data_IF_830521712353
#
_entry.id   IF_830521712353
#
_cell.length_a   1.000
_cell.length_b   1.000
_cell.length_c   1.000
_cell.angle_alpha   90.00
_cell.angle_beta   90.00
_cell.angle_gamma   90.00
#
_symmetry.space_group_name_H-M   'P 1'
#
loop_
_entity.id
_entity.type
_entity.pdbx_description
1 polymer ?
#
# COMPACT_ATOMS: atom_id res chain seq x y z
N UNK A 1 -31.96 12.60 12.69
CA UNK A 1 -30.65 14.00 12.71
C UNK A 1 -30.92 13.33 11.26
N UNK A 2 -30.73 14.63 10.43
CA UNK A 2 -30.57 14.14 8.82
C UNK A 2 -29.22 13.92 8.31
N UNK A 3 -28.75 12.96 7.87
CA UNK A 3 -27.51 12.66 7.48
C UNK A 3 -27.24 14.33 6.47
N UNK A 4 -26.16 14.45 6.53
CA UNK A 4 -25.54 15.99 5.88
C UNK A 4 -26.14 15.29 3.96
N UNK A 5 -25.44 14.04 3.90
CA UNK A 5 -26.40 13.55 2.49
C UNK A 5 -27.08 12.23 2.78
N UNK A 6 -27.74 12.24 1.51
CA UNK A 6 -28.40 10.33 1.44
C UNK A 6 -26.90 9.25 1.34
N UNK A 7 -26.60 8.29 1.83
CA UNK A 7 -26.09 7.74 2.24
C UNK A 7 -25.52 7.18 0.95
N UNK A 8 -26.51 6.61 -0.34
CA UNK A 8 -26.33 6.34 -1.34
C UNK A 8 -25.43 7.00 -2.58
N UNK A 9 -26.17 8.73 -2.54
CA UNK A 9 -25.36 9.67 -2.81
C UNK A 9 -23.69 9.80 -2.74
N UNK A 10 -23.58 9.73 -1.15
CA UNK A 10 -21.80 10.13 -0.85
C UNK A 10 -20.78 8.47 -1.02
N UNK A 11 -21.84 7.29 -1.21
CA UNK A 11 -20.94 6.39 -1.68
C UNK A 11 -20.63 6.99 -3.16
N UNK A 12 -21.36 7.06 -3.93
CA UNK A 12 -21.33 7.22 -5.40
C UNK A 12 -20.31 8.31 -5.68
N UNK A 13 -20.41 9.92 -4.86
CA UNK A 13 -19.88 10.72 -5.30
C UNK A 13 -18.16 10.01 -5.34
N UNK A 14 -17.75 9.57 -4.06
CA UNK A 14 -16.89 9.16 -3.43
C UNK A 14 -16.32 7.78 -4.40
N UNK A 15 -16.83 7.25 -4.54
CA UNK A 15 -16.30 6.39 -5.61
C UNK A 15 -16.13 6.81 -6.70
N UNK A 16 -17.18 7.76 -7.93
CA UNK A 16 -16.46 8.67 -8.51
C UNK A 16 -15.20 9.42 -8.42
N UNK A 17 -14.94 10.02 -7.56
CA UNK A 17 -13.59 11.18 -7.40
C UNK A 17 -12.76 10.01 -7.56
N UNK A 18 -13.00 8.80 -6.68
CA UNK A 18 -11.91 7.94 -6.52
C UNK A 18 -11.46 7.01 -7.76
N UNK A 19 -12.33 7.36 -8.61
CA UNK A 19 -11.82 6.49 -10.06
C UNK A 19 -10.91 8.42 -10.76
N UNK A 20 -11.36 9.21 -10.65
CA UNK A 20 -10.84 10.02 -11.07
C UNK A 20 -9.45 10.41 -10.98
N UNK A 21 -9.15 10.38 -9.62
CA UNK A 21 -7.78 10.21 -8.85
C UNK A 21 -6.88 8.98 -9.37
N UNK A 22 -7.38 7.92 -9.16
CA UNK A 22 -6.95 6.94 -9.46
C UNK A 22 -6.35 6.65 -11.39
N UNK A 23 -7.27 7.50 -11.85
CA UNK A 23 -6.72 8.17 -13.68
C UNK A 23 -4.94 8.91 -13.54
N UNK A 24 -5.30 9.66 -12.28
CA UNK A 24 -3.92 10.60 -12.02
C UNK A 24 -3.17 9.73 -11.24
N UNK A 25 -2.98 8.67 -10.61
CA UNK A 25 -2.48 7.85 -9.81
C UNK A 25 -1.66 6.63 -11.19
N UNK A 26 -2.03 6.73 -12.20
CA UNK A 26 -1.73 5.79 -13.63
C UNK A 26 -0.24 7.04 -13.49
N UNK A 27 -0.22 8.38 -13.94
CA UNK A 27 0.74 9.13 -14.24
C UNK A 27 1.23 9.24 -13.68
N UNK A 28 1.54 9.21 -11.79
CA UNK A 28 2.00 9.16 -10.56
C UNK A 28 3.17 7.58 -11.18
N UNK A 29 2.44 6.31 -11.04
CA UNK A 29 3.26 5.36 -11.24
C UNK A 29 3.97 5.18 -12.33
N UNK A 30 3.74 5.69 -13.39
CA UNK A 30 4.58 5.64 -14.74
C UNK A 30 5.57 6.97 -14.63
N UNK A 31 5.46 7.88 -14.35
CA UNK A 31 6.55 8.96 -14.34
C UNK A 31 7.34 9.56 -13.30
N UNK A 32 6.78 9.35 -11.75
CA UNK A 32 7.80 9.47 -10.05
C UNK A 32 9.23 8.53 -10.60
N UNK A 33 8.82 7.36 -10.81
CA UNK A 33 10.00 6.79 -10.77
C UNK A 33 10.75 7.00 -12.02
N UNK A 34 10.68 7.70 -12.66
CA UNK A 34 11.42 8.05 -13.68
C UNK A 34 11.77 9.96 -13.68
N UNK A 35 11.75 10.08 -12.57
CA UNK A 35 11.68 11.51 -12.69
C UNK A 35 11.14 12.22 -13.54
N UNK A 36 10.06 11.78 -14.10
CA UNK A 36 9.39 12.78 -14.85
C UNK A 36 8.36 14.03 -14.42
N UNK A 37 8.04 14.93 -14.89
CA UNK A 37 6.57 15.52 -13.90
C UNK A 37 5.74 15.10 -14.06
N UNK A 38 4.77 15.26 -13.18
CA UNK A 38 3.46 14.28 -13.24
C UNK A 38 2.66 15.80 -14.06
N UNK A 39 2.79 16.78 -14.09
CA UNK A 39 1.90 18.05 -14.73
C UNK A 39 1.90 17.88 -15.68
N UNK A 40 3.56 17.93 -16.70
CA UNK A 40 3.39 18.47 -17.84
C UNK A 40 4.93 17.47 -18.56
N UNK A 41 4.53 16.83 -19.93
CA UNK A 41 3.34 17.32 -20.74
C UNK A 41 2.43 16.42 -20.68
N UNK A 42 1.12 16.59 -21.37
CA UNK A 42 -0.02 16.07 -21.30
C UNK A 42 -0.42 14.32 -21.57
N UNK A 43 -0.52 13.43 -21.41
CA UNK A 43 -0.59 12.03 -21.43
C UNK A 43 -0.81 11.73 -22.98
N UNK A 44 -0.15 11.00 -23.54
CA UNK A 44 -0.11 10.89 -25.43
C UNK A 44 0.07 9.33 -24.97
N UNK A 45 -0.47 8.65 -26.38
CA UNK A 45 0.02 7.17 -26.47
C UNK A 45 1.80 7.08 -26.74
N UNK A 46 2.26 5.96 -26.01
CA UNK A 46 3.53 5.69 -26.45
C UNK A 46 4.46 5.05 -27.18
N UNK A 47 3.08 4.89 -28.20
CA UNK A 47 3.59 4.18 -29.58
C UNK A 47 3.42 5.41 -30.90
N UNK A 48 2.53 5.85 -30.68
CA UNK A 48 2.29 7.22 -31.64
C UNK A 48 2.46 8.56 -31.59
N UNK A 49 2.78 8.85 -29.88
CA UNK A 49 2.83 10.27 -29.86
C UNK A 49 1.12 11.09 -29.38
N UNK A 50 0.24 10.44 -29.77
CA UNK A 50 -1.03 11.14 -30.07
C UNK A 50 -1.36 11.59 -28.79
N UNK A 51 -1.85 12.87 -27.98
CA UNK A 51 -1.79 13.33 -27.27
C UNK A 51 -3.53 12.36 -26.95
N UNK A 52 -4.00 12.32 -25.68
CA UNK A 52 -5.09 11.49 -25.40
C UNK A 52 -6.08 12.60 -25.19
N UNK A 53 -7.14 12.50 -25.77
CA UNK A 53 -8.43 13.34 -25.77
C UNK A 53 -9.21 13.13 -24.48
N UNK A 54 -9.62 14.22 -24.10
CA UNK A 54 -10.82 14.16 -22.78
C UNK A 54 -11.79 13.48 -22.35
N UNK A 55 -12.60 13.24 -23.65
CA UNK A 55 -13.08 11.96 -23.52
C UNK A 55 -12.55 10.64 -23.65
N UNK A 56 -11.20 10.21 -23.98
CA UNK A 56 -10.93 9.28 -23.68
C UNK A 56 -9.83 8.67 -22.67
N UNK A 57 -10.21 9.96 -21.56
CA UNK A 57 -9.74 9.80 -20.10
C UNK A 57 -10.38 10.15 -19.50
N UNK A 58 -12.19 9.18 -19.43
CA UNK A 58 -12.80 8.77 -18.71
C UNK A 58 -12.35 7.70 -18.24
N UNK A 59 -12.44 7.59 -16.74
CA UNK A 59 -11.70 6.56 -16.23
C UNK A 59 -12.75 5.40 -16.30
N UNK A 60 -11.67 3.79 -15.95
CA UNK A 60 -12.77 2.80 -17.00
C UNK A 60 -13.23 2.71 -17.94
N UNK A 61 -14.43 3.88 -18.48
CA UNK A 61 -15.31 3.63 -19.24
C UNK A 61 -14.38 3.72 -20.54
N UNK A 62 -13.55 4.37 -20.76
CA UNK A 62 -13.01 5.01 -22.13
C UNK A 62 -11.99 3.81 -22.28
N UNK A 63 -10.99 3.06 -21.39
CA UNK A 63 -10.67 1.90 -21.68
C UNK A 63 -11.71 0.52 -22.12
N UNK A 64 -13.28 0.43 -21.52
CA UNK A 64 -13.72 -0.80 -22.01
C UNK A 64 -14.11 -0.32 -23.54
N UNK A 65 -14.52 1.14 -23.75
CA UNK A 65 -15.20 1.44 -25.09
C UNK A 65 -14.40 1.12 -25.60
N UNK A 66 -12.82 1.41 -25.95
CA UNK A 66 -11.84 1.67 -26.44
C UNK A 66 -10.93 0.04 -26.97
N UNK A 67 -11.85 -1.18 -26.22
CA UNK A 67 -11.73 -2.24 -25.78
C UNK A 67 -9.98 -2.55 -25.52
N UNK A 68 -9.41 -1.35 -24.63
CA UNK A 68 -8.24 -1.63 -23.81
C UNK A 68 -6.71 -1.10 -25.26
N UNK A 69 -7.25 -0.38 -26.67
CA UNK A 69 -6.78 -0.27 -27.55
C UNK A 69 -6.37 1.59 -27.82
N UNK A 70 -5.59 1.96 -28.57
CA UNK A 70 -5.64 3.43 -28.77
C UNK A 70 -6.38 3.60 -29.91
N UNK A 71 -7.28 5.12 -29.96
CA UNK A 71 -8.34 5.40 -30.40
C UNK A 71 -7.50 5.08 -32.46
N UNK A 72 -6.12 6.17 -32.21
CA UNK A 72 -5.08 6.12 -33.57
C UNK A 72 -4.52 5.21 -33.69
N UNK A 73 -4.32 4.84 -33.72
CA UNK A 73 -2.86 3.18 -33.44
C UNK A 73 -3.29 1.81 -33.64
N UNK A 74 -4.46 2.03 -32.64
CA UNK A 74 -4.60 0.74 -32.46
C UNK A 74 -3.59 -0.43 -31.30
N UNK A 75 -2.80 0.21 -30.93
CA UNK A 75 -1.68 -0.11 -29.81
C UNK A 75 -2.27 -0.86 -28.93
N UNK A 76 -2.33 -1.66 -27.85
CA UNK A 76 -2.91 -2.46 -26.83
C UNK A 76 -2.99 -1.43 -25.36
N UNK A 77 -3.67 -0.98 -24.76
CA UNK A 77 -3.50 0.10 -23.54
C UNK A 77 -3.63 -1.53 -22.26
N UNK A 78 -2.62 -1.31 -21.63
CA UNK A 78 -2.53 -2.56 -20.32
C UNK A 78 -3.71 -2.40 -19.39
N UNK A 79 -4.56 -3.67 -19.10
CA UNK A 79 -5.62 -3.29 -17.95
C UNK A 79 -4.69 -2.60 -16.79
N UNK A 80 -3.86 -2.71 -16.30
CA UNK A 80 -3.38 -2.28 -15.37
C UNK A 80 -3.82 -0.35 -15.02
N UNK A 81 -4.07 -0.05 -16.05
CA UNK A 81 -5.01 1.58 -16.00
C UNK A 81 -6.10 1.52 -15.83
N UNK A 82 -6.75 0.87 -16.25
CA UNK A 82 -8.49 0.71 -15.40
C UNK A 82 -8.44 -0.45 -14.10
N UNK A 83 -7.30 -0.94 -13.80
CA UNK A 83 -7.36 -1.95 -12.55
C UNK A 83 -7.03 -0.82 -11.52
N UNK A 84 -6.03 0.21 -11.62
CA UNK A 84 -5.48 1.31 -10.49
C UNK A 84 -6.90 2.00 -10.02
N UNK A 85 -7.38 2.31 -11.13
CA UNK A 85 -8.73 3.58 -11.56
C UNK A 85 -9.53 3.03 -10.10
N UNK A 86 -10.47 1.47 -10.67
CA UNK A 86 -11.33 0.96 -9.82
C UNK A 86 -11.07 0.59 -8.89
N UNK A 87 -9.50 0.15 -8.30
CA UNK A 87 -8.93 -0.07 -7.09
C UNK A 87 -9.10 0.99 -6.50
N UNK A 88 -8.70 2.59 -6.95
CA UNK A 88 -8.75 3.98 -6.13
C UNK A 88 -10.41 4.16 -5.44
N UNK A 89 -11.56 3.86 -6.95
CA UNK A 89 -12.77 3.96 -6.63
C UNK A 89 -13.18 3.31 -5.35
N UNK A 90 -12.94 2.11 -5.43
CA UNK A 90 -13.40 1.15 -4.19
C UNK A 90 -12.58 1.09 -3.22
N UNK A 91 -11.37 1.72 -2.80
CA UNK A 91 -10.61 1.96 -1.59
C UNK A 91 -11.58 3.06 -1.31
N UNK A 92 -11.53 4.54 -2.04
CA UNK A 92 -12.59 5.51 -1.50
C UNK A 92 -13.96 5.26 -1.20
N UNK A 93 -14.67 4.40 -1.66
CA UNK A 93 -16.03 3.96 -1.26
C UNK A 93 -16.02 3.16 0.02
N UNK A 94 -15.02 2.77 0.17
CA UNK A 94 -14.79 1.54 1.29
C UNK A 94 -14.26 2.79 2.73
N UNK A 95 -13.55 3.77 2.44
CA UNK A 95 -13.43 4.32 3.67
C UNK A 95 -14.46 5.46 3.39
N UNK A 96 -15.70 5.57 2.65
CA UNK A 96 -16.84 6.14 3.41
C UNK A 96 -17.32 5.55 4.03
N UNK A 97 -17.65 3.98 3.72
CA UNK A 97 -18.61 2.87 4.49
C UNK A 97 -17.70 2.79 5.99
N UNK A 98 -16.40 2.90 5.67
CA UNK A 98 -16.32 2.71 7.07
C UNK A 98 -16.40 3.42 8.30
N UNK A 99 -16.97 4.88 7.93
CA UNK A 99 -17.02 6.46 8.67
C UNK A 99 -18.80 6.24 8.74
N UNK A 100 -19.32 5.84 8.19
CA UNK A 100 -20.76 6.03 7.99
C UNK A 100 -21.01 5.44 9.65
N UNK A 101 -22.71 5.97 10.06
CA UNK A 101 -23.02 6.97 9.35
C UNK A 101 -22.15 8.78 9.98
N UNK A 102 -21.82 9.80 8.79
CA UNK A 102 -21.32 11.17 8.97
C UNK A 102 -22.26 11.93 9.14
N UNK A 103 -21.92 11.75 10.81
CA UNK A 103 -23.18 12.80 11.37
C UNK A 103 -22.00 13.15 12.01
N UNK A 104 -20.74 13.27 11.96
CA UNK A 104 -20.02 14.58 13.43
C UNK A 104 -18.61 14.60 12.32
N UNK A 105 -18.18 15.86 12.79
CA UNK A 105 -16.99 16.49 12.04
C UNK A 105 -15.39 15.53 12.16
N UNK A 106 -15.43 14.41 13.13
CA UNK A 106 -14.43 13.81 13.22
C UNK A 106 -14.90 12.54 12.12
N UNK A 107 -15.98 12.27 11.88
CA UNK A 107 -16.38 10.87 10.95
C UNK A 107 -15.77 11.28 9.76
N UNK A 108 -16.33 13.00 9.50
CA UNK A 108 -15.92 13.57 7.55
C UNK A 108 -14.56 13.45 7.50
N UNK A 109 -13.29 13.92 8.90
CA UNK A 109 -12.03 14.12 8.24
C UNK A 109 -11.52 12.50 8.54
N UNK A 110 -12.11 11.52 8.87
CA UNK A 110 -11.86 9.99 9.07
C UNK A 110 -11.78 9.64 7.76
N UNK A 111 -12.96 10.02 6.46
CA UNK A 111 -13.15 9.67 5.84
C UNK A 111 -11.97 10.13 4.68
N UNK A 112 -11.71 11.45 4.94
CA UNK A 112 -10.82 12.33 4.38
C UNK A 112 -9.28 11.78 4.28
N UNK A 113 -9.12 11.04 5.31
CA UNK A 113 -8.02 10.83 6.51
C UNK A 113 -7.56 9.48 5.55
N UNK A 114 -8.39 8.85 5.50
CA UNK A 114 -8.50 7.19 4.87
C UNK A 114 -8.04 7.36 3.28
N UNK A 115 -9.14 8.57 2.53
CA UNK A 115 -8.72 8.45 1.41
C UNK A 115 -7.20 8.71 0.77
N UNK A 116 -6.79 10.01 1.63
CA UNK A 116 -5.91 10.26 1.57
C UNK A 116 -4.66 9.25 1.76
N UNK A 117 -5.22 8.42 2.74
CA UNK A 117 -3.80 7.06 2.89
C UNK A 117 -3.43 6.15 1.73
N UNK A 118 -4.71 5.82 0.92
CA UNK A 118 -5.00 4.92 -0.17
C UNK A 118 -4.20 5.64 -0.97
N UNK A 119 -4.98 6.83 -1.18
CA UNK A 119 -4.28 7.61 -2.48
C UNK A 119 -2.81 7.60 -2.40
N UNK A 120 -1.91 7.31 -1.63
CA UNK A 120 -0.69 7.50 -1.19
C UNK A 120 -0.04 6.06 -1.42
N UNK A 121 -0.48 5.17 -0.74
CA UNK A 121 -0.53 3.67 -0.68
C UNK A 121 -0.66 3.17 -1.75
N UNK A 122 -1.49 3.37 -2.90
CA UNK A 122 -1.95 2.81 -3.85
C UNK A 122 -0.67 2.74 -4.91
N UNK A 123 -0.38 3.92 -5.23
CA UNK A 123 1.23 3.90 -6.32
C UNK A 123 2.24 3.50 -5.99
N UNK A 124 2.70 3.56 -4.57
CA UNK A 124 3.68 2.90 -3.69
C UNK A 124 3.33 1.89 -4.10
N UNK A 125 2.77 0.67 -4.32
CA UNK A 125 2.61 -0.76 -4.25
C UNK A 125 2.75 -1.08 -5.40
N UNK A 126 2.36 -0.39 -6.39
CA UNK A 126 2.31 -0.19 -7.91
C UNK A 126 3.79 -0.21 -8.36
N UNK A 127 4.66 0.93 -7.86
CA UNK A 127 5.71 1.38 -8.06
C UNK A 127 6.78 0.06 -7.42
N UNK A 128 6.26 -0.51 -6.14
CA UNK A 128 7.53 -1.35 -5.88
C UNK A 128 7.22 -2.64 -6.34
N UNK A 129 5.85 -2.68 -6.85
CA UNK A 129 5.56 -3.74 -7.77
C UNK A 129 6.52 -4.17 -9.25
N UNK A 130 6.80 -3.01 -10.04
CA UNK A 130 7.28 -2.88 -10.93
C UNK A 130 9.10 -2.29 -11.17
N UNK A 131 8.65 -1.43 -10.00
CA UNK A 131 10.53 -1.03 -9.91
C UNK A 131 11.26 -1.54 -8.84
N UNK A 132 10.86 -2.02 -7.57
CA UNK A 132 11.65 -2.41 -6.43
C UNK A 132 12.10 -0.70 -5.91
N UNK A 133 11.58 0.05 -5.62
CA UNK A 133 11.41 1.65 -5.26
C UNK A 133 10.09 2.03 -4.35
N UNK A 134 10.19 2.78 -3.69
CA UNK A 134 9.35 3.69 -2.80
C UNK A 134 10.10 4.94 -2.90
N UNK A 135 9.58 5.59 -3.81
CA UNK A 135 9.79 7.54 -3.90
C UNK A 135 9.69 8.40 -2.68
N UNK A 136 10.75 9.04 -2.21
CA UNK A 136 10.19 9.67 -0.86
C UNK A 136 9.29 10.81 -1.21
N UNK A 137 9.23 11.72 -2.31
CA UNK A 137 8.23 12.47 -2.84
C UNK A 137 6.72 11.80 -2.39
N UNK A 138 6.50 10.68 -2.44
CA UNK A 138 5.27 10.02 -1.45
C UNK A 138 5.41 9.66 -0.11
N UNK A 139 6.31 9.05 0.25
CA UNK A 139 6.61 8.59 1.58
C UNK A 139 6.93 9.63 2.66
N UNK A 140 7.17 10.93 2.16
CA UNK A 140 8.02 11.61 3.52
C UNK A 140 6.55 12.98 3.53
N UNK A 141 5.77 13.47 2.50
CA UNK A 141 4.82 14.06 2.58
C UNK A 141 3.96 13.15 2.96
N UNK A 142 3.43 11.94 2.95
CA UNK A 142 2.80 11.43 3.58
C UNK A 142 2.90 10.75 5.00
N UNK A 143 4.40 10.76 5.32
CA UNK A 143 4.63 11.02 6.90
C UNK A 143 4.27 12.12 7.74
N UNK A 144 3.85 13.25 6.70
CA UNK A 144 4.03 14.86 7.61
C UNK A 144 2.45 14.92 7.22
N UNK A 145 1.58 14.25 6.00
CA UNK A 145 0.15 14.69 6.71
C UNK A 145 -0.83 13.12 7.02
N UNK A 146 0.27 12.57 7.68
CA UNK A 146 -0.51 11.41 8.76
C UNK A 146 -0.51 12.00 10.06
N UNK A 147 0.88 12.77 10.00
CA UNK A 147 1.14 13.73 11.34
C UNK A 147 -0.29 14.71 11.64
N UNK A 148 -0.45 15.09 10.81
CA UNK A 148 -1.54 16.50 10.90
C UNK A 148 -2.69 15.74 10.97
N UNK A 149 -2.97 14.49 10.39
CA UNK A 149 -4.06 14.09 10.28
C UNK A 149 -4.40 13.52 12.02
N UNK A 150 -3.60 13.03 13.01
CA UNK A 150 -3.44 12.83 14.22
C UNK A 150 -4.22 13.39 14.66
N UNK A 151 -4.00 15.18 14.49
CA UNK A 151 -4.73 15.85 15.20
C UNK A 151 -6.36 16.23 14.74
N UNK A 152 -6.80 15.87 13.66
CA UNK A 152 -7.87 15.77 13.63
C UNK A 152 -8.78 15.08 13.28
N UNK A 153 -7.84 13.41 13.93
CA UNK A 153 -8.85 12.25 14.17
C UNK A 153 -7.91 11.56 15.35
N UNK A 154 -8.84 10.87 15.97
CA UNK A 154 -7.68 10.46 16.80
C UNK A 154 -7.41 8.84 16.19
N UNK A 155 -5.97 8.73 16.73
CA UNK A 155 -5.54 7.51 16.39
C UNK A 155 -5.65 6.89 17.86
N UNK A 156 -5.97 5.82 17.57
CA UNK A 156 -6.13 4.37 18.32
C UNK A 156 -5.48 3.73 18.68
N UNK A 157 -4.29 3.87 19.72
CA UNK A 157 -3.17 2.76 20.27
C UNK A 157 -3.03 2.15 21.27
N UNK A 158 -2.18 1.72 21.45
CA UNK A 158 -1.17 1.09 22.87
C UNK A 158 -1.23 2.13 23.56
N UNK A 159 -0.22 3.59 22.98
CA UNK A 159 -0.13 4.20 23.76
C UNK A 159 -0.94 4.72 24.66
N UNK A 160 -2.44 5.06 23.88
CA UNK A 160 -3.58 6.05 24.06
C UNK A 160 -3.57 5.35 25.53
N UNK A 161 -3.62 3.81 25.63
CA UNK A 161 -3.85 3.01 26.43
C UNK A 161 -3.27 2.70 27.79
N UNK A 162 -1.85 2.87 27.55
CA UNK A 162 -1.06 3.40 28.41
C UNK A 162 -1.28 4.47 29.34
N UNK A 163 -1.28 5.31 28.47
CA UNK A 163 -1.12 6.90 28.93
C UNK A 163 -2.39 6.98 30.05
N UNK A 164 -3.47 6.61 29.43
CA UNK A 164 -4.99 6.84 29.98
C UNK A 164 -4.61 6.17 31.56
N UNK A 165 -4.39 4.98 31.80
CA UNK A 165 -4.08 4.35 32.40
C UNK A 165 -2.86 4.03 33.56
N UNK A 166 -2.06 4.88 33.40
CA UNK A 166 -0.95 4.56 33.91
C UNK A 166 -0.26 6.17 34.68
N UNK A 167 -0.86 7.14 33.75
CA UNK A 167 -0.17 8.46 34.28
C UNK A 167 -1.75 9.63 34.31
N UNK A 168 -2.58 9.40 34.44
CA UNK A 168 -3.43 10.23 34.71
C UNK A 168 -3.65 11.52 34.44
N UNK A 169 -2.96 11.74 33.07
CA UNK A 169 -2.41 12.55 32.65
C UNK A 169 -4.10 13.82 32.27
N UNK A 170 -4.07 14.24 32.10
CA UNK A 170 -5.23 15.63 32.11
C UNK A 170 -4.83 16.06 30.67
N UNK A 171 -4.43 15.67 29.94
CA UNK A 171 -3.91 15.59 28.10
C UNK A 171 -4.98 15.86 27.30
N UNK A 172 -5.34 16.98 26.43
CA UNK A 172 -6.57 16.95 25.30
C UNK A 172 -6.28 15.42 24.30
N UNK A 173 -7.29 14.72 23.73
CA UNK A 173 -7.29 13.91 23.13
C UNK A 173 -6.47 13.94 21.60
N UNK A 174 -6.54 14.91 21.14
CA UNK A 174 -5.51 15.39 20.13
C UNK A 174 -3.76 15.25 20.32
N UNK A 175 -3.62 15.69 21.41
CA UNK A 175 -1.90 15.66 21.64
C UNK A 175 -1.47 14.07 21.96
N UNK A 176 -2.36 13.12 22.55
CA UNK A 176 -2.64 11.73 23.25
C UNK A 176 -2.70 11.14 21.88
N UNK A 177 -3.33 11.46 20.86
CA UNK A 177 -3.22 11.06 19.52
C UNK A 177 -2.05 11.38 18.54
N UNK A 178 -1.28 12.76 18.44
CA UNK A 178 -0.31 13.06 18.18
C UNK A 178 1.15 12.10 18.69
N UNK A 179 0.93 11.57 19.88
CA UNK A 179 1.86 10.89 20.63
C UNK A 179 1.92 9.72 20.25
N UNK A 180 0.79 9.45 19.99
CA UNK A 180 0.57 7.44 19.56
C UNK A 180 0.83 7.65 17.86
N UNK A 181 0.55 8.26 17.08
CA UNK A 181 1.12 8.61 15.37
C UNK A 181 2.45 8.76 15.53
N UNK A 182 3.31 9.34 16.59
CA UNK A 182 4.96 9.68 16.47
C UNK A 182 5.53 8.46 16.62
N UNK A 183 4.90 8.16 17.61
CA UNK A 183 5.42 6.24 18.44
C UNK A 183 5.35 5.14 17.32
N UNK A 184 3.47 5.28 16.97
CA UNK A 184 3.69 4.52 15.56
C UNK A 184 4.80 4.38 14.07
N UNK A 185 4.87 5.53 13.69
CA UNK A 185 5.60 6.19 13.19
C UNK A 185 7.47 6.17 13.19
N UNK A 186 7.72 5.88 14.97
CA UNK A 186 8.87 5.64 15.04
C UNK A 186 9.28 4.02 15.38
N UNK A 187 8.12 3.49 16.04
CA UNK A 187 8.03 1.92 16.04
C UNK A 187 8.31 1.10 14.39
N UNK A 188 7.18 1.72 13.76
CA UNK A 188 7.52 1.10 12.42
C UNK A 188 8.49 1.57 11.98
N UNK A 189 9.22 2.43 11.44
CA UNK A 189 10.69 2.69 11.14
C UNK A 189 11.61 2.04 11.61
N UNK A 190 11.82 1.80 13.06
CA UNK A 190 12.63 1.44 14.27
C UNK A 190 12.65 -0.63 13.74
N UNK A 191 11.38 -0.86 13.53
CA UNK A 191 11.55 -1.89 13.20
C UNK A 191 11.99 -2.71 12.28
N UNK A 192 11.62 -2.20 11.11
CA UNK A 192 12.00 -2.41 9.54
C UNK A 192 13.51 -2.30 9.76
N UNK A 193 13.86 -1.06 9.84
CA UNK A 193 15.53 -0.86 9.66
C UNK A 193 16.25 -2.10 10.80
N UNK A 194 15.71 -2.08 12.17
CA UNK A 194 16.54 -2.97 12.97
C UNK A 194 16.83 -4.62 12.55
N UNK A 195 15.62 -4.71 11.67
CA UNK A 195 15.84 -6.33 11.14
C UNK A 195 16.71 -6.14 9.62
N UNK A 196 16.58 -5.13 8.75
CA UNK A 196 17.83 -4.87 7.83
C UNK A 196 19.16 -4.85 8.38
N UNK A 197 18.67 -4.05 9.51
CA UNK A 197 20.89 -4.19 10.45
C UNK A 197 21.13 -5.32 10.53
N UNK A 198 20.49 -5.95 11.18
CA UNK A 198 20.89 -7.05 11.86
C UNK A 198 21.40 -7.85 10.72
N UNK A 199 20.64 -8.09 9.71
CA UNK A 199 20.70 -9.26 8.22
C UNK A 199 21.64 -8.64 7.91
N UNK A 200 22.26 -7.30 7.60
CA UNK A 200 23.05 -6.84 7.35
C UNK A 200 24.75 -6.89 7.76
N UNK A 201 24.39 -7.33 9.39
CA UNK A 201 25.38 -7.26 10.20
C UNK A 201 25.86 -9.04 10.00
N UNK A 202 24.69 -9.61 9.81
CA UNK A 202 24.91 -11.33 9.66
C UNK A 202 25.05 -12.01 8.59
N UNK A 203 24.82 -10.96 7.43
CA UNK A 203 25.25 -11.61 5.87
C UNK A 203 25.77 -11.30 5.05
N UNK A 204 26.39 -9.46 5.48
CA UNK A 204 27.08 -8.44 4.75
C UNK A 204 26.30 -8.09 3.40
N UNK A 205 25.15 -8.21 2.99
CA UNK A 205 24.30 -8.29 1.75
C UNK A 205 23.23 -7.19 2.86
N UNK A 206 22.91 -5.99 2.06
CA UNK A 206 21.59 -5.12 1.98
C UNK A 206 20.09 -6.47 1.59
N UNK A 207 19.62 -6.32 2.55
CA UNK A 207 18.46 -7.54 3.03
C UNK A 207 17.15 -6.81 2.64
N UNK A 208 16.93 -5.33 3.47
CA UNK A 208 15.89 -4.14 3.16
C UNK A 208 15.67 -3.36 2.48
N UNK A 209 15.06 -2.33 2.05
CA UNK A 209 15.59 -0.97 0.85
C UNK A 209 14.92 0.15 2.33
N UNK A 210 16.11 1.29 2.34
CA UNK A 210 15.56 2.07 3.13
C UNK A 210 13.92 3.24 3.07
N UNK A 211 13.64 2.48 1.68
CA UNK A 211 12.53 2.83 1.21
C UNK A 211 10.94 2.22 2.39
N UNK A 212 11.44 0.99 2.66
CA UNK A 212 10.29 -0.11 3.08
C UNK A 212 10.37 0.77 4.95
N UNK A 213 11.52 1.17 5.50
CA UNK A 213 11.44 2.20 6.63
C UNK A 213 10.36 3.10 6.58
N UNK A 214 10.81 3.94 5.62
CA UNK A 214 9.63 5.26 5.27
C UNK A 214 8.93 4.64 5.14
N UNK A 215 8.29 3.64 4.04
CA UNK A 215 6.80 3.50 3.96
C UNK A 215 5.85 2.90 5.49
N UNK A 216 6.83 2.31 6.29
CA UNK A 216 6.44 1.75 7.74
C UNK A 216 6.58 3.10 8.67
N UNK A 217 7.61 4.11 8.48
CA UNK A 217 7.42 5.91 9.06
C UNK A 217 5.85 5.94 9.15
N UNK A 218 5.59 6.28 7.88
CA UNK A 218 4.31 6.73 6.97
C UNK A 218 2.76 5.82 7.40
N UNK A 219 2.73 4.61 7.67
CA UNK A 219 1.46 3.73 7.74
C UNK A 219 1.83 3.81 9.50
N UNK A 220 2.53 3.92 10.38
CA UNK A 220 2.66 3.87 11.65
C UNK A 220 2.02 5.45 11.87
N UNK A 221 2.11 6.47 11.34
CA UNK A 221 1.84 7.78 11.23
C UNK A 221 0.43 7.77 11.22
N UNK A 222 -0.13 7.68 9.89
CA UNK A 222 -1.71 7.22 9.92
C UNK A 222 -2.19 6.05 11.10
N UNK A 223 -1.78 5.28 11.04
CA UNK A 223 -2.75 4.38 11.84
C UNK A 223 -2.46 3.81 13.14
N UNK A 224 -1.20 4.56 13.85
CA UNK A 224 -0.34 4.31 14.68
C UNK A 224 0.19 2.71 15.41
N UNK A 225 0.79 2.78 16.14
CA UNK A 225 1.64 1.80 17.04
C UNK A 225 1.00 0.38 16.52
N UNK A 226 0.01 -0.05 17.29
CA UNK A 226 -0.79 -0.74 17.27
C UNK A 226 -0.94 -1.83 15.63
N UNK A 227 -1.55 -0.57 14.86
CA UNK A 227 -1.50 -1.28 13.73
C UNK A 227 -0.70 -1.53 12.54
N UNK A 228 0.38 -0.84 12.81
CA UNK A 228 2.08 -0.40 11.98
C UNK A 228 2.34 -1.91 12.54
N UNK A 229 2.70 -2.40 13.85
CA UNK A 229 3.28 -3.56 14.13
C UNK A 229 2.27 -4.59 13.33
N UNK A 230 0.90 -4.49 13.69
CA UNK A 230 0.28 -5.72 13.25
C UNK A 230 0.55 -5.41 11.14
N UNK A 231 0.80 -4.67 10.52
CA UNK A 231 1.01 -4.62 9.39
C UNK A 231 1.87 -5.06 9.17
N UNK A 232 3.21 -5.12 9.60
CA UNK A 232 4.64 -5.68 9.58
C UNK A 232 4.80 -6.91 9.78
N UNK A 233 3.88 -7.69 11.25
CA UNK A 233 3.79 -8.68 10.94
C UNK A 233 3.22 -9.34 10.41
N UNK A 234 2.05 -9.11 9.34
CA UNK A 234 1.24 -9.91 8.54
C UNK A 234 1.73 -9.38 7.20
N UNK A 235 2.67 -8.56 7.14
CA UNK A 235 3.37 -8.30 5.71
C UNK A 235 4.36 -9.37 5.46
N UNK A 236 5.23 -9.27 6.78
CA UNK A 236 6.46 -10.56 7.14
C UNK A 236 5.68 -11.76 5.97
N UNK A 237 4.42 -12.71 7.19
CA UNK A 237 3.88 -13.34 7.04
C UNK A 237 3.83 -13.91 5.26
N UNK A 238 2.93 -12.60 4.39
CA UNK A 238 2.51 -13.17 3.52
C UNK A 238 3.52 -13.01 2.68
N UNK A 239 4.97 -12.14 2.72
CA UNK A 239 6.05 -12.30 2.27
C UNK A 239 6.68 -13.42 1.84
N UNK A 240 6.70 -13.93 3.13
CA UNK A 240 7.35 -15.43 3.16
C UNK A 240 6.41 -16.24 2.68
N UNK A 241 5.53 -16.49 2.94
CA UNK A 241 4.29 -17.34 1.51
C UNK A 241 4.23 -17.17 0.91
N UNK A 242 4.34 -15.69 -0.19
CA UNK A 242 5.03 -15.80 -1.43
C UNK A 242 6.30 -16.72 -1.90
N UNK A 243 7.26 -15.81 -1.03
CA UNK A 243 8.39 -16.02 -1.17
C UNK A 243 8.66 -18.11 -1.60
N UNK A 244 8.14 -18.76 -0.45
CA UNK A 244 8.12 -20.13 -0.85
C UNK A 244 7.10 -20.84 -1.49
N UNK A 245 5.99 -19.82 -2.09
CA UNK A 245 5.32 -20.65 -2.95
C UNK A 245 6.34 -20.19 -4.32
N UNK A 246 6.74 -19.05 -4.84
CA UNK A 246 7.75 -18.82 -6.21
C UNK A 246 8.82 -19.90 -5.85
N UNK A 247 9.42 -20.34 -5.11
CA UNK A 247 10.48 -20.66 -4.85
C UNK A 247 10.21 -22.06 -5.13
N UNK A 248 9.32 -23.20 -4.71
CA UNK A 248 8.21 -24.18 -5.08
C UNK A 248 8.17 -23.96 -6.88
N UNK A 249 7.52 -23.76 -7.05
CA UNK A 249 6.90 -23.26 -8.38
C UNK A 249 8.07 -23.16 -9.06
N UNK A 250 9.48 -22.65 -8.94
CA UNK A 250 10.41 -22.53 -9.94
C UNK A 250 10.99 -23.79 -9.63
N UNK A 251 11.18 -24.53 -8.78
CA UNK A 251 12.10 -25.77 -8.13
C UNK A 251 11.23 -26.97 -9.17
N UNK A 252 10.14 -26.99 -8.96
CA UNK A 252 9.11 -27.60 -9.69
C UNK A 252 9.36 -27.70 -11.40
N UNK A 253 9.20 -26.69 -11.88
CA UNK A 253 9.30 -26.43 -13.29
C UNK A 253 10.78 -26.13 -13.55
N UNK A 254 11.71 -25.97 -12.72
CA UNK A 254 13.43 -26.85 -13.39
C UNK A 254 13.54 -28.37 -13.21
N UNK A 255 12.76 -29.10 -11.99
CA UNK A 255 12.54 -30.38 -12.16
C UNK A 255 12.22 -31.11 -13.15
N UNK A 256 11.11 -30.80 -13.38
CA UNK A 256 10.03 -31.21 -14.72
C UNK A 256 10.92 -31.36 -16.46
N UNK A 257 11.95 -29.91 -16.37
CA UNK A 257 12.80 -29.78 -17.67
C UNK A 257 13.48 -30.57 -16.93
N UNK A 258 14.88 -31.04 -16.34
CA UNK A 258 15.93 -31.66 -15.90
C UNK A 258 15.34 -33.44 -16.36
N UNK A 259 14.60 -33.75 -15.82
CA UNK A 259 13.75 -35.41 -15.82
C UNK A 259 13.67 -35.34 -17.58
N UNK A 260 12.91 -34.19 -18.22
CA UNK A 260 12.69 -34.49 -19.31
C UNK A 260 14.18 -34.73 -20.43
N UNK A 261 15.24 -33.87 -20.04
CA UNK A 261 16.34 -34.37 -20.05
C UNK A 261 17.30 -35.46 -19.86
N UNK A 262 16.67 -36.29 -18.92
CA UNK A 262 17.13 -37.18 -18.18
C UNK A 262 18.19 -37.19 -17.73
N UNK A 263 19.04 -35.93 -16.91
CA UNK A 263 19.80 -35.37 -16.50
C UNK A 263 20.14 -36.45 -14.56
N UNK A 264 21.31 -37.13 -14.19
CA UNK A 264 21.29 -36.96 -13.23
C UNK A 264 21.35 -36.17 -12.15
N UNK A 265 20.94 -36.74 -11.07
CA UNK A 265 20.85 -36.15 -10.23
C UNK A 265 19.70 -34.78 -10.38
N UNK A 266 18.78 -34.69 -10.52
CA UNK A 266 17.88 -33.43 -11.32
C UNK A 266 16.91 -33.25 -10.13
N UNK A 267 16.68 -33.79 -8.62
CA UNK A 267 16.25 -33.63 -7.36
C UNK A 267 17.75 -32.36 -7.05
N UNK A 268 18.65 -32.87 -7.17
CA UNK A 268 19.49 -32.13 -6.15
C UNK A 268 19.72 -30.59 -6.76
N UNK A 269 20.33 -30.72 -7.64
CA UNK A 269 20.40 -29.79 -8.85
C UNK A 269 19.78 -28.54 -9.15
N UNK A 270 18.20 -29.25 -8.90
CA UNK A 270 16.85 -28.09 -9.42
C UNK A 270 16.62 -27.18 -8.15
N UNK A 271 16.72 -27.75 -6.78
CA UNK A 271 16.80 -27.65 -5.38
C UNK A 271 17.89 -26.62 -5.09
N UNK A 272 19.33 -26.80 -5.51
CA UNK A 272 20.39 -25.83 -5.51
C UNK A 272 20.04 -24.65 -6.56
N UNK A 273 19.36 -25.03 -7.58
CA UNK A 273 19.21 -23.61 -9.07
C UNK A 273 17.98 -23.46 -8.15
N UNK A 274 17.23 -23.46 -7.51
CA UNK A 274 15.89 -22.77 -6.85
C UNK A 274 16.13 -21.52 -5.91
N UNK A 275 17.33 -22.27 -5.04
CA UNK A 275 17.85 -21.76 -3.61
C UNK A 275 18.85 -20.51 -4.00
N UNK A 276 19.62 -20.89 -5.17
CA UNK A 276 20.48 -19.72 -6.09
C UNK A 276 19.81 -18.38 -6.60
N UNK A 277 18.60 -19.16 -7.19
CA UNK A 277 17.44 -18.15 -7.84
C UNK A 277 16.92 -17.05 -6.67
N UNK A 278 16.09 -17.54 -5.35
CA UNK A 278 16.07 -16.62 -4.25
C UNK A 278 16.88 -16.07 -3.65
N UNK A 279 18.22 -15.81 -3.60
CA UNK A 279 19.58 -14.67 -3.28
C UNK A 279 19.59 -13.71 -4.00
N UNK A 280 18.89 -14.07 -5.17
CA UNK A 280 19.10 -12.90 -6.43
C UNK A 280 18.00 -12.36 -6.71
N UNK A 281 16.54 -12.90 -6.09
CA UNK A 281 15.72 -12.72 -6.37
C UNK A 281 14.99 -11.46 -5.35
N UNK A 282 14.87 -10.43 -5.69
CA UNK A 282 14.38 -9.62 -4.83
C UNK A 282 13.19 -9.45 -4.61
N UNK A 283 12.56 -9.77 -3.46
CA UNK A 283 10.82 -9.56 -3.10
C UNK A 283 10.48 -8.54 -2.83
N UNK A 284 9.38 -7.58 -3.59
CA UNK A 284 9.45 -6.42 -3.22
C UNK A 284 8.21 -6.49 -2.37
N UNK A 285 8.97 -6.18 -1.28
CA UNK A 285 8.12 -6.22 0.53
C UNK A 285 7.34 -5.12 0.31
N UNK A 286 7.63 -3.62 -0.10
CA UNK A 286 6.53 -2.63 0.29
C UNK A 286 5.16 -3.27 -0.51
N UNK A 287 5.38 -4.47 -1.62
CA UNK A 287 4.00 -4.61 -2.14
C UNK A 287 3.12 -5.24 -0.51
N UNK A 288 3.72 -5.60 -0.37
CA UNK A 288 3.19 -6.56 0.76
C UNK A 288 2.94 -6.20 2.49
N UNK A 289 4.01 -4.78 2.69
CA UNK A 289 3.65 -4.27 3.55
C UNK A 289 2.32 -3.00 2.99
N UNK A 290 2.15 -2.25 1.70
CA UNK A 290 1.40 -1.70 1.23
C UNK A 290 -0.28 -1.89 1.38
N UNK A 291 -0.21 -3.58 0.95
CA UNK A 291 -1.37 -4.08 0.76
C UNK A 291 -1.95 -4.38 2.31
N UNK A 292 -1.12 -5.00 3.00
CA UNK A 292 -1.64 -5.43 4.29
C UNK A 292 -1.82 -4.25 4.96
N UNK A 293 -1.36 -2.79 5.02
CA UNK A 293 -1.52 -1.08 5.71
C UNK A 293 -2.82 -1.18 4.72
N UNK A 294 -3.17 -1.50 3.76
CA UNK A 294 -4.85 -1.22 3.97
C UNK A 294 -5.56 -2.40 4.29
N UNK A 295 -5.27 -3.45 4.39
CA UNK A 295 -6.18 -4.32 5.01
C UNK A 295 -6.63 -4.11 6.74
N UNK A 296 -5.41 -3.37 7.31
CA UNK A 296 -5.57 -3.42 8.49
C UNK A 296 -6.18 -2.25 9.04
N UNK A 297 -6.41 -1.48 8.11
CA UNK A 297 -7.74 -0.57 8.11
C UNK A 297 -9.06 -1.23 8.77
N UNK A 298 -9.05 -2.00 7.85
CA UNK A 298 -10.65 -2.72 8.13
C UNK A 298 -10.79 -3.72 8.92
N UNK A 299 -9.94 -4.76 9.10
CA UNK A 299 -9.69 -5.97 9.78
C UNK A 299 -8.63 -5.61 11.41
N UNK A 300 -7.50 -5.37 11.04
CA UNK A 300 -6.49 -4.76 11.90
C UNK A 300 -6.73 -4.69 13.88
N UNK A 301 -7.76 -3.95 13.93
CA UNK A 301 -8.37 -4.24 15.36
C UNK A 301 -8.92 -5.04 15.63
N UNK A 302 -10.19 -6.01 14.56
CA UNK A 302 -10.80 -6.85 15.67
C UNK A 302 -9.90 -8.31 15.67
N UNK A 303 -9.00 -8.04 14.92
CA UNK A 303 -7.68 -9.30 14.71
C UNK A 303 -6.94 -9.33 16.12
N UNK A 304 -6.56 -7.85 16.42
CA UNK A 304 -5.30 -7.84 17.95
C UNK A 304 -6.28 -8.04 19.13
N UNK A 305 -7.27 -7.28 19.05
CA UNK A 305 -8.50 -7.61 20.01
C UNK A 305 -8.59 -8.86 20.32
N UNK A 306 -9.14 -9.38 19.65
CA UNK A 306 -9.48 -11.22 18.87
C UNK A 306 -8.08 -11.98 20.27
N UNK A 307 -7.13 -11.48 19.17
CA UNK A 307 -5.78 -12.36 19.85
C UNK A 307 -5.36 -11.82 21.28
N UNK A 308 -5.59 -10.74 21.67
CA UNK A 308 -5.59 -10.59 22.96
C UNK A 308 -6.56 -11.14 24.03
N UNK A 309 -7.66 -11.24 23.25
CA UNK A 309 -8.86 -11.90 24.44
C UNK A 309 -8.62 -13.28 24.69
N UNK A 310 -7.78 -13.72 23.63
CA UNK A 310 -7.16 -15.25 24.19
C UNK A 310 -5.95 -15.51 25.13
N UNK A 311 -5.36 -13.86 25.81
CA UNK A 311 -5.09 -13.86 27.21
C UNK A 311 -4.92 -13.27 28.49
N UNK A 312 -6.73 -13.40 28.02
CA UNK A 312 -7.53 -12.95 29.26
C UNK A 312 -8.43 -13.52 30.15
#
# INVERSE_FOLDING_TARGET
MSTLFPTEFGAIATFLFGLVLGSFLNVVIYRVPRGQSVVKPRSACPNCGTQIRAYDNIPVLSWIILRGKCRDCAHPISARYAIVELLCGFLFVSAYFFAVPIDTIIAFWTVIKLCVFFFLLLPLIFIDYEHHLLPDVLTLPGLILGLIFSLLVPVGGLPMFLTRKMLALRWPLTAISLVDALIGAALGAFFIYAVGEIYFRLRHVEGMGFGDVKLMAMVGAFLGAKLALFTIFTGAVLGTIFGLITTIAVWRKRLQRRKKRHETNALGRSWTSARLMLRYYEVPFGVFLGSMAILSVFVGNRMVDWYLSLYR
#
